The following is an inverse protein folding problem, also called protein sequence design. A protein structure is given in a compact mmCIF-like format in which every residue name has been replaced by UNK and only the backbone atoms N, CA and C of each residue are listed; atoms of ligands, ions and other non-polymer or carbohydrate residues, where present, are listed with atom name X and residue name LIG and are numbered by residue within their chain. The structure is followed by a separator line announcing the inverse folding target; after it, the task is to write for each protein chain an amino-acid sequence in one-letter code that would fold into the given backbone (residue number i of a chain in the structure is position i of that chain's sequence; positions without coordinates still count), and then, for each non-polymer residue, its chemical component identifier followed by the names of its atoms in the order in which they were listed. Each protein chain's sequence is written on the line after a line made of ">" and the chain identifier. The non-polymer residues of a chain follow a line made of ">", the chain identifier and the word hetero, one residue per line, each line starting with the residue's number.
data_IF_224876058017
#
_entry.id   IF_224876058017
#
_cell.length_a   1.000
_cell.length_b   1.000
_cell.length_c   1.000
_cell.angle_alpha   90.00
_cell.angle_beta   90.00
_cell.angle_gamma   90.00
#
_symmetry.space_group_name_H-M   'P 1'
#
loop_
_entity.id
_entity.type
_entity.pdbx_description
1 polymer ?
#
# COMPACT_ATOMS: atom_id res chain seq x y z
N UNK A 1 19.20 6.50 -28.59
CA UNK A 1 19.33 6.21 -27.25
C UNK A 1 19.56 7.13 -26.46
N UNK A 2 17.87 7.36 -25.56
CA UNK A 2 18.13 8.33 -24.57
C UNK A 2 18.80 8.00 -23.44
N UNK A 3 19.82 8.98 -23.56
CA UNK A 3 20.95 8.57 -22.22
C UNK A 3 19.60 8.59 -21.07
N UNK A 4 20.29 7.85 -20.32
CA UNK A 4 19.71 6.70 -18.54
C UNK A 4 19.96 7.99 -17.79
N UNK A 5 18.68 8.97 -17.56
CA UNK A 5 19.33 9.67 -16.14
C UNK A 5 19.52 9.28 -14.99
N UNK A 6 20.91 9.81 -14.68
CA UNK A 6 20.91 9.77 -12.57
C UNK A 6 19.31 9.62 -11.86
N UNK A 7 18.14 10.35 -12.66
CA UNK A 7 17.46 10.01 -11.89
C UNK A 7 16.32 8.54 -12.47
N UNK A 8 16.92 8.68 -13.46
CA UNK A 8 16.01 6.93 -14.06
C UNK A 8 16.87 5.82 -13.64
N UNK A 9 18.18 6.24 -13.14
CA UNK A 9 19.21 4.88 -12.65
C UNK A 9 18.85 4.54 -11.27
N UNK A 10 18.79 5.77 -10.58
CA UNK A 10 18.13 6.13 -9.38
C UNK A 10 16.93 4.93 -8.71
N UNK A 11 15.91 5.63 -9.82
CA UNK A 11 14.54 4.47 -9.54
C UNK A 11 14.65 3.19 -10.13
N UNK A 12 15.72 2.94 -10.82
CA UNK A 12 16.16 1.34 -10.93
C UNK A 12 16.50 0.85 -10.29
N UNK A 13 17.20 1.44 -9.75
CA UNK A 13 18.41 0.26 -8.10
C UNK A 13 17.36 0.78 -7.15
N UNK A 14 16.35 1.49 -6.48
CA UNK A 14 15.33 1.30 -6.01
C UNK A 14 13.92 0.34 -6.15
N UNK A 15 13.84 0.41 -7.11
CA UNK A 15 13.16 -0.59 -7.64
C UNK A 15 13.67 -2.12 -6.97
N UNK A 16 15.16 -2.15 -8.31
CA UNK A 16 15.70 -3.70 -7.07
C UNK A 16 15.70 -3.64 -5.78
N UNK A 17 16.10 -2.94 -5.24
CA UNK A 17 16.49 -2.70 -3.57
C UNK A 17 14.65 -3.16 -3.24
N UNK A 18 13.50 -2.83 -3.46
CA UNK A 18 12.50 -2.98 -3.13
C UNK A 18 11.71 -5.04 -3.55
N UNK A 19 12.19 -4.72 -4.71
CA UNK A 19 11.93 -6.24 -5.05
C UNK A 19 12.81 -7.13 -4.38
N UNK A 20 13.86 -7.12 -4.37
CA UNK A 20 14.86 -7.71 -3.16
C UNK A 20 14.44 -7.84 -1.77
N UNK A 21 13.94 -7.06 -1.25
CA UNK A 21 13.41 -7.46 0.11
C UNK A 21 11.72 -7.93 -0.14
N UNK A 22 11.17 -8.10 -1.30
CA UNK A 22 9.82 -8.86 -1.38
C UNK A 22 10.11 -10.38 -1.68
N UNK A 23 11.32 -10.38 -2.30
CA UNK A 23 12.26 -12.01 -2.31
C UNK A 23 12.49 -12.51 -1.34
N UNK A 24 12.99 -11.93 -0.29
CA UNK A 24 13.58 -12.18 0.85
C UNK A 24 12.10 -12.46 1.52
N UNK A 25 11.66 -11.80 1.86
CA UNK A 25 10.08 -12.10 2.63
C UNK A 25 9.54 -13.44 1.85
N UNK A 26 9.55 -13.29 0.50
CA UNK A 26 8.80 -14.68 0.11
C UNK A 26 9.57 -16.20 0.34
N UNK A 27 10.93 -16.32 0.56
CA UNK A 27 11.98 -16.77 0.72
C UNK A 27 11.65 -17.14 2.70
N UNK A 28 11.79 -16.46 3.22
CA UNK A 28 11.49 -16.36 4.55
C UNK A 28 10.04 -17.03 5.20
N UNK A 29 9.03 -16.69 4.10
CA UNK A 29 7.74 -17.01 4.75
C UNK A 29 7.82 -18.99 4.04
N UNK A 30 8.66 -19.46 2.95
CA UNK A 30 8.70 -20.59 2.86
C UNK A 30 9.70 -21.51 3.37
N UNK A 31 10.52 -20.80 4.36
CA UNK A 31 11.24 -21.73 5.65
C UNK A 31 10.53 -21.72 6.75
N UNK A 32 9.49 -20.82 6.85
CA UNK A 32 8.47 -21.04 8.22
C UNK A 32 7.21 -21.84 7.67
N UNK A 33 7.05 -22.41 6.57
CA UNK A 33 5.77 -23.62 6.00
C UNK A 33 5.02 -22.80 5.23
N UNK A 34 3.57 -23.91 5.05
CA UNK A 34 2.74 -23.68 4.41
C UNK A 34 1.99 -22.50 5.03
N UNK A 35 1.56 -22.36 5.86
CA UNK A 35 0.90 -21.42 6.92
C UNK A 35 1.71 -19.93 6.39
N UNK A 36 2.72 -19.60 6.82
CA UNK A 36 3.15 -18.55 6.42
C UNK A 36 3.32 -18.08 5.07
N UNK A 37 3.88 -18.92 3.92
CA UNK A 37 3.16 -18.88 2.68
C UNK A 37 1.86 -18.10 2.25
N UNK A 38 0.90 -18.70 2.94
CA UNK A 38 -0.55 -18.70 2.65
C UNK A 38 -0.79 -17.01 3.48
N UNK A 39 -0.58 -16.89 4.61
CA UNK A 39 -0.57 -15.26 4.88
C UNK A 39 -0.24 -14.67 4.11
N UNK A 40 1.30 -14.73 3.61
CA UNK A 40 1.49 -13.56 2.98
C UNK A 40 1.02 -13.51 1.66
N UNK A 41 0.36 -14.45 0.80
CA UNK A 41 0.18 -14.70 -0.28
C UNK A 41 -1.25 -14.01 -0.01
N UNK A 42 -1.92 -13.95 1.08
CA UNK A 42 -3.53 -13.19 1.19
C UNK A 42 -3.27 -11.99 1.66
N UNK A 43 -1.85 -11.17 1.75
CA UNK A 43 -1.75 -10.07 2.21
C UNK A 43 -1.22 -9.50 1.10
N UNK A 44 -0.98 -9.95 0.04
CA UNK A 44 0.03 -9.57 -0.97
C UNK A 44 -1.82 -9.61 -2.33
N UNK A 45 -2.55 -10.07 -2.51
CA UNK A 45 -3.69 -10.74 -2.98
C UNK A 45 -4.79 -9.24 -2.24
N UNK A 46 -4.94 -9.04 -1.48
CA UNK A 46 -5.43 -8.00 -0.99
C UNK A 46 -5.13 -6.67 -0.85
N UNK A 47 -3.61 -6.41 -1.33
CA UNK A 47 -3.10 -5.13 -1.94
C UNK A 47 -3.23 -4.84 -3.56
N UNK A 48 -3.13 -6.07 -4.17
CA UNK A 48 -3.70 -6.19 -5.49
C UNK A 48 -4.87 -5.89 -5.76
N UNK A 49 -5.67 -6.52 -5.42
CA UNK A 49 -7.15 -6.52 -5.08
C UNK A 49 -7.36 -4.53 -4.99
N UNK A 50 -6.84 -4.36 -3.98
CA UNK A 50 -7.23 -2.81 -3.73
C UNK A 50 -6.90 -1.64 -4.83
N UNK A 51 -5.44 -2.36 -5.50
CA UNK A 51 -4.87 -1.52 -6.68
C UNK A 51 -5.93 -1.71 -7.67
N UNK A 52 -6.32 -2.91 -8.13
CA UNK A 52 -7.34 -2.77 -8.64
C UNK A 52 -8.84 -2.22 -8.74
N UNK A 53 -8.96 -2.09 -7.96
CA UNK A 53 -10.39 -1.68 -7.19
C UNK A 53 -10.12 0.44 -7.27
N UNK A 54 -9.22 0.79 -7.00
CA UNK A 54 -8.51 2.13 -7.05
C UNK A 54 -8.39 2.48 -8.30
N UNK A 55 -8.10 1.62 -9.54
CA UNK A 55 -7.18 1.65 -10.92
C UNK A 55 -8.58 1.71 -11.21
N UNK A 56 -10.00 0.81 -11.38
CA UNK A 56 -10.75 1.03 -12.18
C UNK A 56 -11.86 2.19 -11.47
N UNK A 57 -11.94 2.58 -10.35
CA UNK A 57 -12.92 4.14 -10.47
C UNK A 57 -12.03 4.98 -10.98
N UNK A 58 -10.55 5.23 -10.73
CA UNK A 58 -9.85 6.28 -11.02
C UNK A 58 -9.94 6.10 -12.81
N UNK A 59 -9.79 5.39 -13.60
CA UNK A 59 -10.46 5.50 -14.72
C UNK A 59 -11.80 5.96 -15.44
N UNK A 60 -12.41 5.45 -14.42
CA UNK A 60 -13.89 5.94 -14.88
C UNK A 60 -14.22 7.06 -14.38
N UNK A 61 -13.34 7.69 -13.78
CA UNK A 61 -13.59 9.36 -13.30
C UNK A 61 -14.35 9.17 -12.29
N UNK A 62 -14.34 8.20 -11.38
CA UNK A 62 -15.35 8.13 -9.94
C UNK A 62 -14.33 7.77 -9.14
N UNK A 63 -15.66 8.37 -7.72
CA UNK A 63 -14.97 8.33 -6.75
C UNK A 63 -14.04 7.25 -5.99
N UNK A 64 -13.37 7.30 -5.27
CA UNK A 64 -12.23 6.32 -5.03
C UNK A 64 -12.72 5.68 -3.46
N UNK A 65 -13.61 5.06 -3.39
CA UNK A 65 -14.10 3.71 -2.64
C UNK A 65 -13.19 3.19 -1.34
N UNK A 66 -12.53 3.81 -0.85
CA UNK A 66 -11.58 3.11 0.74
C UNK A 66 -12.20 1.82 0.67
N UNK A 67 -11.10 0.87 0.84
CA UNK A 67 -11.30 -0.40 1.31
C UNK A 67 -11.04 -0.76 2.86
N UNK A 68 -11.71 -1.81 3.13
CA UNK A 68 -11.56 -1.27 4.99
C UNK A 68 -10.93 -2.87 5.16
N UNK A 69 -10.51 -2.42 6.42
CA UNK A 69 -9.42 -3.56 7.14
C UNK A 69 -10.18 -4.00 8.45
N UNK A 70 -10.66 -4.92 8.95
CA UNK A 70 -11.45 -5.04 10.23
C UNK A 70 -13.15 -4.81 10.27
N UNK A 71 -13.97 -4.81 11.22
CA UNK A 71 -14.83 -4.44 11.36
C UNK A 71 -16.20 -5.45 10.26
N UNK A 72 -16.00 -6.90 10.35
CA UNK A 72 -16.46 -7.73 9.46
C UNK A 72 -16.03 -7.77 8.26
N UNK A 73 -15.20 -6.76 7.30
CA UNK A 73 -14.30 -6.89 6.23
C UNK A 73 -12.87 -7.35 6.14
N UNK A 74 -12.68 -8.12 5.48
CA UNK A 74 -11.03 -8.35 5.10
C UNK A 74 -10.58 -9.09 6.34
N UNK A 75 -11.04 -9.47 7.26
CA UNK A 75 -10.94 -9.87 8.25
C UNK A 75 -9.60 -10.64 8.77
N UNK A 76 -9.35 -11.56 7.79
CA UNK A 76 -8.20 -12.71 7.91
C UNK A 76 -6.91 -11.99 7.60
N UNK A 77 -7.21 -11.04 6.51
CA UNK A 77 -5.70 -10.31 6.67
C UNK A 77 -5.72 -9.10 7.50
N UNK A 78 -6.66 -8.72 8.15
CA UNK A 78 -6.93 -7.86 9.41
C UNK A 78 -6.37 -8.50 10.52
N UNK A 79 -6.32 -9.60 11.01
CA UNK A 79 -6.00 -10.70 11.93
C UNK A 79 -4.20 -11.46 11.16
N UNK A 80 -4.08 -11.67 10.15
CA UNK A 80 -2.38 -11.38 9.77
C UNK A 80 -1.28 -10.42 9.93
N UNK A 81 -1.50 -9.52 9.61
CA UNK A 81 -1.50 -7.73 9.43
C UNK A 81 -1.78 -7.19 11.53
N UNK A 82 -2.23 -8.22 12.26
CA UNK A 82 -2.33 -8.18 13.67
C UNK A 82 -2.83 -6.04 13.90
N UNK A 83 -3.76 -5.39 12.92
CA UNK A 83 -4.32 -4.84 12.78
C UNK A 83 -4.93 -4.17 14.61
N UNK A 84 -5.05 -5.29 15.48
CA UNK A 84 -5.66 -4.32 16.25
C UNK A 84 -4.27 -4.26 17.66
N UNK A 85 -3.35 -4.46 17.15
CA UNK A 85 -1.95 -4.19 17.90
C UNK A 85 -1.31 -2.96 16.78
N UNK A 86 -1.89 -2.34 15.65
CA UNK A 86 -1.51 -1.01 15.35
C UNK A 86 -1.45 -0.17 16.66
N UNK A 87 -0.69 0.87 16.63
CA UNK A 87 -0.27 1.94 17.63
C UNK A 87 0.56 3.30 16.03
N UNK A 88 0.38 4.41 16.64
CA UNK A 88 0.48 5.74 15.66
C UNK A 88 1.62 5.44 15.08
N UNK A 89 2.58 5.08 15.83
CA UNK A 89 3.79 4.88 15.21
C UNK A 89 4.57 3.59 14.65
N UNK A 90 3.12 2.19 14.51
CA UNK A 90 3.62 0.79 13.99
C UNK A 90 2.16 0.70 13.69
N UNK A 91 2.48 0.12 12.43
CA UNK A 91 1.50 -0.14 11.39
C UNK A 91 2.64 -1.41 10.01
N UNK A 92 1.54 -1.60 9.06
CA UNK A 92 2.22 -2.02 8.02
C UNK A 92 2.84 -0.66 7.04
N UNK A 93 2.77 0.30 7.24
CA UNK A 93 4.11 1.32 6.61
C UNK A 93 5.16 1.32 7.52
N UNK A 94 5.38 0.61 8.63
CA UNK A 94 6.70 0.72 9.51
C UNK A 94 7.74 -0.76 8.81
N UNK A 95 8.41 0.31 8.88
CA UNK A 95 9.81 -0.80 7.77
C UNK A 95 10.39 -1.87 8.69
N UNK A 96 9.83 -2.04 10.15
CA UNK A 96 10.18 -2.97 11.21
C UNK A 96 8.85 -4.25 11.57
N UNK A 97 7.47 -3.68 10.63
CA UNK A 97 6.58 -4.73 10.24
C UNK A 97 6.47 -5.66 9.53
N UNK A 98 6.69 -7.34 10.12
CA UNK A 98 6.88 -8.18 8.61
C UNK A 98 6.26 -8.52 8.25
N UNK A 99 5.10 -7.78 7.29
CA UNK A 99 4.89 -7.37 6.02
C UNK A 99 5.11 -6.25 5.34
N UNK A 100 5.90 -5.38 6.05
CA UNK A 100 6.48 -4.12 5.34
C UNK A 100 7.09 -4.58 4.10
N UNK A 101 7.37 -5.46 3.60
CA UNK A 101 8.29 -5.43 2.24
C UNK A 101 6.78 -5.81 1.17
N UNK A 102 5.64 -6.55 1.58
CA UNK A 102 4.34 -6.75 0.96
C UNK A 102 3.55 -5.57 0.49
N UNK A 103 3.79 -4.35 1.84
CA UNK A 103 3.36 -2.86 1.17
C UNK A 103 4.08 -2.38 0.56
N UNK A 104 5.61 -2.70 0.32
CA UNK A 104 6.27 -1.55 -0.39
C UNK A 104 5.94 -1.13 -2.17
N UNK A 105 5.79 -2.73 -2.95
CA UNK A 105 5.19 -2.73 -3.82
C UNK A 105 3.80 -1.82 -4.08
N UNK A 106 3.03 -1.64 -3.36
CA UNK A 106 1.75 -1.09 -3.21
C UNK A 106 2.22 0.55 -3.13
N UNK A 107 2.94 0.84 -2.50
CA UNK A 107 3.80 2.45 -2.16
C UNK A 107 4.41 2.53 -3.95
N UNK A 108 5.04 1.59 -4.55
CA UNK A 108 5.73 2.28 -5.85
C UNK A 108 4.46 1.95 -6.63
N UNK A 109 3.46 1.48 -6.91
CA UNK A 109 2.50 1.75 -7.46
C UNK A 109 1.84 2.83 -7.36
N UNK A 110 1.57 3.34 -6.16
CA UNK A 110 1.22 4.72 -5.77
C UNK A 110 1.83 6.07 -6.51
N UNK A 111 3.45 5.77 -6.17
CA UNK A 111 4.01 6.74 -6.72
C UNK A 111 4.56 6.78 -8.63
N UNK A 112 4.55 5.89 -8.91
CA UNK A 112 4.53 5.51 -10.14
C UNK A 112 2.96 5.80 -10.67
N UNK A 113 2.42 6.33 -10.42
CA UNK A 113 0.47 6.92 -10.84
C UNK A 113 0.33 8.36 -9.97
N UNK A 114 1.49 8.99 -9.54
CA UNK A 114 1.50 10.37 -8.80
C UNK A 114 0.24 10.08 -7.53
N UNK A 115 -0.01 8.95 -7.01
CA UNK A 115 -0.99 8.83 -6.11
C UNK A 115 0.37 8.83 -4.92
N UNK A 116 -0.65 8.44 -3.49
CA UNK A 116 -0.20 8.54 -2.26
C UNK A 116 -1.19 7.72 -1.40
N UNK A 117 -0.85 6.74 -1.29
CA UNK A 117 -1.63 5.80 0.02
C UNK A 117 -1.98 6.47 1.27
N UNK A 118 -3.06 6.17 1.56
CA UNK A 118 -3.85 6.90 2.84
C UNK A 118 -4.29 5.83 3.70
N UNK A 119 -4.09 5.50 5.04
CA UNK A 119 -4.32 4.47 5.92
C UNK A 119 -4.38 5.56 6.99
N UNK A 120 -6.45 5.18 7.37
CA UNK A 120 -7.23 5.63 8.55
C UNK A 120 -7.47 5.20 9.25
N UNK A 121 -7.13 5.38 10.79
CA UNK A 121 -8.12 4.50 11.67
C UNK A 121 -9.22 5.17 12.31
N UNK A 122 -10.03 3.93 12.14
CA UNK A 122 -11.88 4.74 12.43
C UNK A 122 -12.00 3.40 13.91
N UNK A 123 -13.23 4.01 14.72
CA UNK A 123 -13.15 3.42 15.81
C UNK A 123 -15.55 4.15 15.71
N UNK A 124 -16.20 2.50 16.25
CA UNK A 124 -17.17 2.87 16.32
C UNK A 124 -17.83 3.98 17.44
N UNK A 125 -18.99 4.09 18.12
CA UNK A 125 -19.28 5.75 18.81
C UNK A 125 -18.52 5.16 20.05
N UNK A 126 -19.08 4.35 20.59
CA UNK A 126 -18.97 3.21 21.95
C UNK A 126 -16.88 3.03 21.96
N UNK A 127 -16.34 3.27 21.00
CA UNK A 127 -14.61 2.72 20.89
C UNK A 127 -14.54 1.50 21.40
N UNK A 128 -15.24 0.40 21.03
CA UNK A 128 -15.27 -1.01 20.88
C UNK A 128 -14.85 -2.03 20.24
N UNK A 129 -15.63 -1.10 18.89
CA UNK A 129 -14.82 -1.37 17.56
C UNK A 129 -13.70 -0.56 17.03
N UNK A 130 -12.47 -1.16 16.36
CA UNK A 130 -11.94 -0.49 15.18
C UNK A 130 -11.35 -1.04 14.28
N UNK A 131 -11.53 0.25 13.29
CA UNK A 131 -11.18 -0.62 11.62
C UNK A 131 -10.18 0.91 11.22
N UNK A 132 -9.50 0.05 10.16
CA UNK A 132 -8.57 0.64 9.28
C UNK A 132 -9.56 0.67 7.79
N UNK A 133 -9.14 2.23 7.34
CA UNK A 133 -9.72 1.54 5.91
C UNK A 133 -8.13 2.43 4.71
N UNK A 134 -7.90 1.62 4.13
CA UNK A 134 -7.27 1.93 2.82
C UNK A 134 -7.74 2.75 1.68
N UNK A 135 -6.95 3.65 1.44
CA UNK A 135 -7.69 4.39 0.03
C UNK A 135 -6.02 5.10 -0.85
N UNK A 136 -6.44 5.84 -1.78
CA UNK A 136 -5.40 6.51 -2.58
C UNK A 136 -5.88 7.67 -2.40
N UNK A 137 -5.30 9.32 -2.93
CA UNK A 137 -5.05 10.22 -3.15
C UNK A 137 -4.04 11.19 -3.97
N UNK A 138 -4.99 12.03 -4.59
CA UNK A 138 -3.33 12.87 -5.77
C UNK A 138 -2.51 13.07 -4.76
N UNK A 139 -1.08 12.66 -5.15
CA UNK A 139 0.19 13.40 -4.54
C UNK A 139 0.33 14.94 -4.79
N UNK A 140 0.74 15.77 -3.86
CA UNK A 140 0.29 17.18 -3.55
C UNK A 140 1.49 17.66 -4.29
N UNK A 141 2.45 17.04 -5.12
CA UNK A 141 3.62 17.60 -5.89
C UNK A 141 3.38 18.13 -6.82
N UNK A 142 2.01 17.35 -7.80
CA UNK A 142 1.81 17.68 -9.08
C UNK A 142 0.41 19.33 -8.95
N UNK A 143 -0.62 19.32 -7.46
CA UNK A 143 -1.41 20.76 -7.97
C UNK A 143 -0.95 21.34 -8.02
N UNK A 144 0.39 22.38 -7.73
CA UNK A 144 1.14 23.28 -7.56
C UNK A 144 1.76 24.22 -9.38
N UNK A 145 1.66 22.60 -10.26
CA UNK A 145 1.74 22.67 -11.62
C UNK A 145 0.70 23.25 -12.44
N UNK A 146 -0.42 22.48 -12.12
CA UNK A 146 -1.96 22.55 -12.69
C UNK A 146 -2.68 23.96 -12.13
N UNK A 147 -1.96 24.48 -11.29
CA UNK A 147 -2.41 25.78 -10.65
C UNK A 147 -2.04 26.58 -11.43
N UNK A 148 -0.35 26.69 -11.80
CA UNK A 148 0.24 27.71 -12.56
C UNK A 148 -0.25 27.85 -14.13
N UNK A 149 -0.74 26.31 -14.77
CA UNK A 149 -1.12 26.43 -16.20
C UNK A 149 -2.53 27.04 -16.28
N UNK A 150 -3.08 27.15 -15.06
CA UNK A 150 -4.51 27.81 -15.58
C UNK A 150 -4.71 28.95 -14.66
N UNK A 151 -3.39 30.08 -14.39
CA UNK A 151 -3.41 31.23 -14.36
C UNK A 151 -2.22 32.16 -15.34
N UNK A 152 -2.01 31.39 -16.00
CA UNK A 152 -1.14 32.22 -17.57
C UNK A 152 -2.19 32.24 -18.37
#
# INVERSE_FOLDING_TARGET
>A
MAATTLGAMLRITERCAKADCLRDLEQQANLQGPCAEKDLRLVQEFLDMAKTQFTTRILAGAEVTPVQLGAGQNTTVALILQTFRWAPDYDIRNPAHPYNAAWKPFVTWCEENDLEPVLRKYHDAKGKEHWYTLSVRSAPEHVEQQAAAAAS
#
